data_IF_070312273533
#
_entry.id   IF_070312273533
#
_cell.length_a   1.000
_cell.length_b   1.000
_cell.length_c   1.000
_cell.angle_alpha   90.00
_cell.angle_beta   90.00
_cell.angle_gamma   90.00
#
_symmetry.space_group_name_H-M   'P 1'
#
loop_
_entity.id
_entity.type
_entity.pdbx_description
1 polymer ?
#
# COMPACT_ATOMS: atom_id res chain seq x y z
N UNK A 1 -3.60 11.42 -7.26
CA UNK A 1 -2.05 11.12 -7.21
C UNK A 1 -2.07 11.68 -9.16
N UNK A 2 -0.76 11.99 -9.52
CA UNK A 2 -0.48 11.70 -11.01
C UNK A 2 -0.62 10.21 -10.72
N UNK A 3 -1.19 9.58 -12.10
CA UNK A 3 -1.34 8.14 -12.53
C UNK A 3 0.24 7.87 -12.61
N UNK A 4 0.38 6.51 -12.11
CA UNK A 4 1.78 5.68 -12.61
C UNK A 4 2.24 5.54 -13.47
N UNK A 5 3.20 6.48 -13.68
CA UNK A 5 4.02 5.54 -15.33
C UNK A 5 3.71 4.17 -15.69
N UNK A 6 3.32 3.70 -16.89
CA UNK A 6 3.23 1.90 -17.63
C UNK A 6 4.89 1.41 -16.78
N UNK A 7 5.61 1.95 -16.78
CA UNK A 7 6.87 1.52 -15.52
C UNK A 7 6.44 1.01 -14.64
N UNK A 8 5.95 2.05 -13.67
CA UNK A 8 5.48 1.59 -12.40
C UNK A 8 5.05 0.65 -12.14
N UNK A 9 3.53 0.99 -13.01
CA UNK A 9 2.21 0.15 -12.54
C UNK A 9 2.77 -1.52 -12.86
N UNK A 10 3.89 -1.40 -14.01
CA UNK A 10 4.05 -2.81 -14.65
C UNK A 10 4.97 -3.74 -13.01
N UNK A 11 5.46 -2.94 -12.35
CA UNK A 11 6.67 -3.39 -11.46
C UNK A 11 6.12 -3.51 -10.25
N UNK A 12 5.13 -2.47 -9.99
CA UNK A 12 4.25 -2.98 -8.59
C UNK A 12 3.53 -3.94 -8.92
N UNK A 13 2.81 -4.75 -10.01
CA UNK A 13 2.08 -5.49 -10.31
C UNK A 13 3.26 -6.86 -10.33
N UNK A 14 4.43 -7.04 -10.96
CA UNK A 14 5.18 -7.95 -10.68
C UNK A 14 5.42 -8.03 -9.03
N UNK A 15 6.49 -7.23 -8.90
CA UNK A 15 6.63 -7.43 -7.37
C UNK A 15 5.13 -7.94 -6.21
N UNK A 16 4.12 -7.41 -6.57
CA UNK A 16 3.15 -7.98 -5.77
C UNK A 16 2.29 -9.25 -6.27
N UNK A 17 3.02 -10.04 -7.53
CA UNK A 17 3.10 -11.00 -7.86
C UNK A 17 1.78 -11.10 -8.66
N UNK A 18 1.48 -10.20 -9.42
CA UNK A 18 0.17 -9.97 -9.96
C UNK A 18 -0.93 -10.48 -9.66
N UNK A 19 -1.32 -9.93 -8.27
CA UNK A 19 -2.15 -10.24 -7.22
C UNK A 19 -2.83 -9.06 -6.36
N UNK A 20 -3.91 -9.06 -6.13
CA UNK A 20 -4.47 -8.17 -5.04
C UNK A 20 -4.08 -8.33 -3.77
N UNK A 21 -3.38 -7.50 -3.19
CA UNK A 21 -2.67 -8.21 -1.84
C UNK A 21 -3.59 -8.31 -0.95
N UNK A 22 -5.15 -7.64 -0.84
CA UNK A 22 -6.05 -8.13 0.35
C UNK A 22 -7.03 -9.18 -0.01
N UNK A 23 -7.08 -9.41 -0.99
CA UNK A 23 -7.97 -11.01 -1.27
C UNK A 23 -7.70 -11.93 -2.33
N UNK A 24 -6.28 -11.64 -3.21
CA UNK A 24 -5.57 -12.45 -3.93
C UNK A 24 -6.40 -12.46 -5.33
N UNK A 25 -7.04 -11.88 -5.59
CA UNK A 25 -7.41 -11.32 -6.82
C UNK A 25 -6.88 -11.23 -8.04
N UNK A 26 -6.73 -12.18 -9.06
CA UNK A 26 -5.43 -11.85 -10.19
C UNK A 26 -5.94 -10.88 -11.24
N UNK A 27 -7.17 -11.26 -11.79
CA UNK A 27 -8.09 -9.75 -12.72
C UNK A 27 -8.47 -8.65 -11.85
N UNK A 28 -8.96 -7.89 -12.97
CA UNK A 28 -9.52 -6.38 -12.87
C UNK A 28 -8.68 -5.84 -11.69
N UNK A 29 -7.32 -5.94 -12.18
CA UNK A 29 -5.99 -5.61 -11.02
C UNK A 29 -5.79 -3.90 -11.31
N UNK A 30 -5.93 -3.07 -10.34
CA UNK A 30 -5.43 -1.32 -10.64
C UNK A 30 -4.50 -1.62 -9.72
N UNK A 31 -3.66 0.32 -9.81
CA UNK A 31 -3.03 0.53 -9.21
C UNK A 31 -3.22 1.44 -7.86
N UNK A 32 -3.18 0.81 -6.71
CA UNK A 32 -3.71 1.46 -5.26
C UNK A 32 -2.85 2.37 -4.97
N UNK A 33 -2.85 4.12 -5.17
CA UNK A 33 -2.05 4.58 -4.40
C UNK A 33 -2.00 4.58 -2.65
N UNK A 34 -1.56 4.02 -2.12
CA UNK A 34 -1.77 4.23 -0.73
C UNK A 34 -1.76 5.44 0.24
N UNK A 35 -1.18 5.97 -0.59
CA UNK A 35 -1.17 7.74 -0.18
C UNK A 35 -1.81 8.33 -0.92
N UNK A 36 -3.41 8.80 0.07
CA UNK A 36 -4.27 10.10 -0.54
C UNK A 36 -3.52 11.32 -0.38
N UNK A 37 -3.88 11.54 -2.10
CA UNK A 37 -3.08 12.98 -2.63
C UNK A 37 -4.87 14.14 -2.77
N UNK A 38 -5.48 14.96 -1.93
CA UNK A 38 -6.41 15.14 -2.17
C UNK A 38 -7.09 15.79 -3.22
N UNK A 39 -8.42 16.86 -3.19
CA UNK A 39 -8.51 16.95 -4.53
C UNK A 39 -7.89 18.37 -4.81
N UNK A 40 -7.22 18.21 -6.08
CA UNK A 40 -6.41 18.96 -6.58
C UNK A 40 -5.36 18.28 -7.45
N UNK A 41 -4.78 17.21 -7.31
CA UNK A 41 -4.04 15.95 -7.75
C UNK A 41 -2.54 16.61 -7.87
N UNK A 42 -1.82 16.02 -7.78
CA UNK A 42 -0.08 15.81 -7.52
C UNK A 42 0.33 15.70 -8.86
N UNK A 43 1.91 16.89 -9.18
CA UNK A 43 2.21 16.86 -10.40
C UNK A 43 3.49 15.69 -10.35
N UNK A 44 3.73 15.42 -9.04
CA UNK A 44 4.11 14.42 -8.09
C UNK A 44 3.92 12.59 -8.97
N UNK A 45 5.17 12.49 -9.73
CA UNK A 45 4.42 10.71 -9.89
C UNK A 45 4.60 9.78 -9.47
N UNK A 46 3.63 8.98 -8.52
CA UNK A 46 4.23 7.63 -7.87
C UNK A 46 5.31 7.41 -8.17
N UNK A 47 6.26 6.86 -7.21
CA UNK A 47 6.92 6.11 -6.86
C UNK A 47 6.29 4.26 -6.94
N UNK A 48 7.14 2.92 -7.04
CA UNK A 48 6.50 1.49 -6.57
C UNK A 48 6.76 1.36 -4.88
N UNK A 49 7.66 2.39 -4.38
CA UNK A 49 6.73 2.28 -3.22
C UNK A 49 5.51 3.44 -2.50
N UNK A 50 5.16 4.08 -3.18
CA UNK A 50 3.71 4.90 -3.40
C UNK A 50 2.40 3.75 -3.63
N UNK A 51 2.43 2.27 -4.10
CA UNK A 51 1.84 1.79 -5.13
C UNK A 51 1.67 0.11 -4.21
N UNK A 52 0.50 -0.08 -4.69
CA UNK A 52 0.09 -1.59 -4.24
C UNK A 52 -0.71 -2.53 -5.29
N UNK A 53 -0.88 -3.79 -5.46
CA UNK A 53 -1.51 -3.64 -6.43
C UNK A 53 -2.89 -4.02 -5.90
N UNK A 54 -3.96 -3.92 -6.50
CA UNK A 54 -4.96 -4.61 -5.68
C UNK A 54 -6.16 -4.56 -6.90
N UNK A 55 -6.96 -5.49 -6.49
CA UNK A 55 -8.23 -5.70 -7.73
C UNK A 55 -9.14 -3.93 -7.45
N UNK A 56 -10.21 -3.94 -9.05
CA UNK A 56 -11.34 -2.52 -8.49
C UNK A 56 -11.49 -2.82 -6.92
N UNK A 57 -12.61 -4.00 -7.29
CA UNK A 57 -13.34 -3.61 -5.43
C UNK A 57 -12.88 -3.80 -4.56
N UNK A 58 -11.70 -4.54 -4.34
CA UNK A 58 -11.12 -3.99 -2.55
C UNK A 58 -10.31 -2.43 -2.84
N UNK A 59 -10.19 -1.93 -4.24
CA UNK A 59 -9.58 -0.57 -3.88
C UNK A 59 -10.57 0.62 -3.97
N UNK A 60 -11.60 0.07 -4.60
CA UNK A 60 -12.97 1.10 -4.07
C UNK A 60 -13.29 0.99 -2.33
N UNK A 61 -12.98 0.16 -1.81
CA UNK A 61 -13.48 -0.68 -0.51
C UNK A 61 -12.68 0.54 0.59
N UNK A 62 -11.23 0.08 0.43
CA UNK A 62 -10.34 0.89 0.57
C UNK A 62 -10.63 3.17 0.93
N UNK A 63 -11.55 2.94 0.10
CA UNK A 63 -11.69 4.55 0.08
C UNK A 63 -13.26 4.58 0.67
N UNK A 64 -13.56 3.25 1.13
CA UNK A 64 -15.15 3.36 1.66
C UNK A 64 -15.39 2.74 3.06
N UNK A 65 -15.80 1.57 2.57
CA UNK A 65 -15.92 0.63 4.46
C UNK A 65 -15.16 0.18 4.90
N UNK A 66 -13.88 -0.25 3.76
CA UNK A 66 -12.89 -1.01 4.51
C UNK A 66 -11.76 0.07 4.90
N UNK A 67 -11.79 0.80 4.86
CA UNK A 67 -10.83 2.02 5.39
C UNK A 67 -9.86 1.82 6.48
N UNK A 68 -10.72 1.53 7.60
CA UNK A 68 -9.88 1.13 9.05
C UNK A 68 -8.66 0.05 8.84
N UNK A 69 -9.67 -1.53 7.88
CA UNK A 69 -8.53 -2.22 7.78
C UNK A 69 -7.16 -1.61 6.88
N UNK A 70 -7.86 -1.38 5.69
CA UNK A 70 -7.01 -0.81 4.45
C UNK A 70 -5.54 -0.23 5.45
N UNK A 71 -5.94 0.47 6.34
CA UNK A 71 -5.03 1.30 6.81
C UNK A 71 -4.41 0.77 8.48
N UNK A 72 -4.77 -0.37 9.00
CA UNK A 72 -4.21 -1.24 9.57
C UNK A 72 -3.45 -2.32 8.71
N UNK A 73 -3.54 -2.80 7.80
CA UNK A 73 -2.73 -3.45 6.45
C UNK A 73 -2.08 -3.25 5.90
N UNK A 74 -2.10 -1.31 6.30
CA UNK A 74 -1.65 -0.89 5.19
C UNK A 74 -1.45 -0.52 3.67
N UNK A 75 -2.43 -1.34 3.20
CA UNK A 75 -2.96 -1.11 1.85
C UNK A 75 -3.15 0.77 1.43
N UNK A 76 -3.57 1.40 3.13
CA UNK A 76 -3.78 2.61 2.62
C UNK A 76 -2.62 3.17 4.06
N UNK A 77 -2.87 4.35 3.48
CA UNK A 77 -1.73 5.30 4.86
C UNK A 77 -2.31 6.50 4.71
N UNK A 78 -2.22 7.33 6.23
CA UNK A 78 -2.78 8.42 6.92
C UNK A 78 -2.27 9.63 5.52
N UNK A 79 -2.92 10.71 5.24
CA UNK A 79 -2.19 11.71 4.09
C UNK A 79 -0.86 12.41 4.80
N UNK A 80 -0.82 12.24 5.89
CA UNK A 80 0.45 13.11 6.46
C UNK A 80 1.71 12.33 6.22
N UNK A 81 1.51 10.80 5.86
CA UNK A 81 2.27 9.99 5.96
C UNK A 81 3.33 10.45 4.13
N UNK A 82 4.41 11.16 4.43
CA UNK A 82 5.04 11.70 3.05
C UNK A 82 5.99 10.16 2.67
N UNK A 83 6.11 8.76 3.83
CA UNK A 83 7.08 8.14 3.15
C UNK A 83 6.08 6.90 3.72
N UNK A 84 5.33 6.73 2.46
CA UNK A 84 4.13 5.35 2.78
C UNK A 84 5.28 3.87 2.51
N UNK A 85 6.44 3.75 2.14
CA UNK A 85 7.28 2.70 2.11
C UNK A 85 7.68 1.88 4.26
N UNK A 86 7.63 3.31 4.57
CA UNK A 86 7.76 3.11 6.21
C UNK A 86 6.42 2.62 6.87
N UNK A 87 5.54 2.61 5.75
CA UNK A 87 4.70 1.41 6.56
C UNK A 87 4.14 -0.10 5.93
N UNK A 88 4.51 -0.90 6.60
CA UNK A 88 4.23 -2.54 6.21
C UNK A 88 3.32 -2.65 5.92
N UNK A 89 2.92 -3.69 4.87
CA UNK A 89 1.96 -3.92 4.16
C UNK A 89 1.66 -5.66 4.66
N UNK A 90 0.49 -5.85 4.92
CA UNK A 90 0.11 -7.41 5.28
C UNK A 90 -0.50 -7.58 3.90
N UNK A 91 0.49 -9.06 3.47
CA UNK A 91 -0.19 -9.72 1.88
C UNK A 91 -1.29 -10.77 2.57
N UNK A 92 -2.38 -10.47 2.11
CA UNK A 92 -3.40 -11.88 2.59
C UNK A 92 -3.40 -13.34 1.82
N UNK A 93 -2.79 -13.28 0.99
CA UNK A 93 -2.53 -14.30 0.43
C UNK A 93 -1.18 -15.23 1.24
N UNK A 94 0.10 -14.49 1.15
CA UNK A 94 1.16 -15.06 2.20
C UNK A 94 0.89 -15.30 3.54
N UNK A 95 0.25 -14.65 4.00
CA UNK A 95 -0.01 -14.57 5.54
C UNK A 95 0.90 -13.79 6.09
N UNK A 96 1.46 -13.07 5.45
CA UNK A 96 3.43 -12.10 6.16
C UNK A 96 3.39 -11.05 5.85
N UNK A 97 4.07 -10.22 6.89
CA UNK A 97 4.24 -8.81 6.25
C UNK A 97 5.17 -8.79 5.58
N UNK A 98 5.29 -7.35 4.94
CA UNK A 98 6.30 -6.92 3.92
C UNK A 98 6.73 -5.72 4.26
N UNK A 99 8.26 -5.27 4.54
CA UNK A 99 8.39 -3.81 4.09
C UNK A 99 8.73 -3.33 2.59
N UNK A 100 8.13 -2.60 2.00
CA UNK A 100 8.64 -2.45 0.85
C UNK A 100 9.64 -1.41 0.43
N UNK A 101 10.22 -1.34 -0.70
CA UNK A 101 10.91 -0.88 -1.18
C UNK A 101 10.77 0.84 -1.51
N UNK A 102 10.84 1.81 -1.75
CA UNK A 102 10.83 2.97 -1.88
C UNK A 102 11.15 2.78 -3.60
N UNK A 103 11.87 2.35 -4.07
CA UNK A 103 12.30 2.77 -5.61
C UNK A 103 12.66 1.48 -6.09
N UNK A 104 12.77 0.47 -5.18
CA UNK A 104 13.34 -0.79 -6.27
C UNK A 104 11.50 -1.97 -6.47
N UNK A 105 11.46 -2.27 -6.93
CA UNK A 105 10.06 -3.25 -7.11
C UNK A 105 10.47 -4.83 -6.00
N UNK A 106 10.86 -4.14 -5.00
CA UNK A 106 11.31 -4.93 -3.71
C UNK A 106 10.25 -5.61 -2.86
N UNK A 107 9.83 -6.80 -2.01
CA UNK A 107 9.33 -6.36 -1.14
C UNK A 107 10.09 -7.30 0.23
N UNK A 108 10.44 -7.17 1.25
CA UNK A 108 10.73 -7.62 2.11
C UNK A 108 9.98 -8.61 3.20
N UNK A 109 9.87 -9.30 3.31
CA UNK A 109 9.70 -10.32 4.24
C UNK A 109 9.82 -9.62 6.01
N UNK A 110 8.94 -9.46 6.60
CA UNK A 110 9.38 -8.85 8.10
C UNK A 110 8.22 -9.39 8.98
N UNK A 111 9.07 -9.74 10.42
CA UNK A 111 7.79 -10.11 11.28
C UNK A 111 6.65 -9.15 12.12
N UNK A 112 5.54 -9.98 12.27
CA UNK A 112 4.45 -9.50 12.92
C UNK A 112 5.11 -8.05 13.99
N UNK A 113 5.74 -8.52 14.91
CA UNK A 113 6.72 -7.46 16.17
C UNK A 113 7.27 -6.45 15.29
N UNK A 114 8.33 -6.51 14.11
CA UNK A 114 9.10 -5.30 13.02
C UNK A 114 7.55 -4.59 12.98
N UNK A 115 6.41 -5.27 12.36
CA UNK A 115 5.45 -4.45 11.66
C UNK A 115 4.62 -3.47 12.61
N UNK A 116 4.96 -4.22 13.77
CA UNK A 116 3.92 -3.60 15.03
C UNK A 116 5.46 -2.06 14.96
N UNK A 117 6.00 -2.95 15.29
CA UNK A 117 7.23 -1.69 15.89
C UNK A 117 7.46 -0.39 14.35
N UNK A 118 7.30 -0.56 13.47
CA UNK A 118 7.12 0.16 12.02
C UNK A 118 5.99 0.81 11.93
N UNK A 119 4.76 0.14 12.21
CA UNK A 119 3.28 1.31 12.54
C UNK A 119 3.84 2.34 13.45
N UNK A 120 4.16 1.76 14.73
CA UNK A 120 3.97 2.58 15.98
C UNK A 120 5.34 3.98 15.26
N UNK A 121 6.39 3.80 14.91
CA UNK A 121 7.08 4.62 14.36
C UNK A 121 6.67 5.70 13.60
N UNK A 122 5.57 5.48 12.55
CA UNK A 122 5.05 6.05 11.69
C UNK A 122 3.60 6.90 12.41
N UNK A 123 3.03 5.86 13.20
CA UNK A 123 1.57 6.84 14.02
C UNK A 123 1.45 7.07 15.09
N UNK A 124 2.44 6.74 15.76
CA UNK A 124 2.56 7.26 17.56
C UNK A 124 1.76 5.49 17.75
N UNK A 125 2.02 5.50 20.04
CA UNK A 125 1.54 5.05 20.14
C UNK A 125 0.43 4.18 19.88
N UNK A 126 -0.78 5.32 20.25
CA UNK A 126 -1.94 5.17 19.79
C UNK A 126 -2.46 4.16 18.50
N UNK A 127 -1.30 4.02 17.41
CA UNK A 127 -1.66 3.21 16.28
C UNK A 127 -2.18 3.87 15.19
N UNK A 128 -2.60 3.22 14.42
CA UNK A 128 -3.75 4.14 12.93
C UNK A 128 -4.58 5.07 13.85
N UNK A 129 -4.71 6.19 13.08
CA UNK A 129 -6.23 7.24 13.00
C UNK A 129 -7.33 6.21 12.28
N UNK A 130 -8.37 6.53 13.29
CA UNK A 130 -9.67 6.29 13.02
C UNK A 130 -10.47 6.60 11.65
#
# INVERSE_FOLDING_TARGET
MAEPTAKVRRETYQRDEHRCASCGARDGLTFQHRRAVGMGGSKVRPTIGDGLTACGLCNARYESDMRAAAMAHGWKVARWVYRPERVPVWDFVTHQWYRLDAVLPVRYPITARTARHMMRVVYGPEGVPE
#
